data_IF_120269876038
#
_entry.id   IF_120269876038
#
_cell.length_a   1.000
_cell.length_b   1.000
_cell.length_c   1.000
_cell.angle_alpha   90.00
_cell.angle_beta   90.00
_cell.angle_gamma   90.00
#
_symmetry.space_group_name_H-M   'P 1'
#
loop_
_entity.id
_entity.type
_entity.pdbx_description
1 polymer ?
#
# COMPACT_ATOMS: atom_id res chain seq x y z
N UNK A 1 10.73 2.75 -1.40
CA UNK A 1 11.27 1.81 -1.97
C UNK A 1 10.80 3.16 -3.73
N UNK A 2 9.44 3.82 -3.37
CA UNK A 2 9.13 5.03 -4.34
C UNK A 2 10.16 6.11 -4.57
N UNK A 3 10.59 6.98 -5.69
CA UNK A 3 11.19 7.94 -5.71
C UNK A 3 10.49 8.89 -5.32
N UNK A 4 11.14 9.94 -4.78
CA UNK A 4 11.15 11.13 -4.01
C UNK A 4 10.13 12.35 -5.10
N UNK A 5 10.31 11.91 -6.32
CA UNK A 5 9.31 12.73 -7.07
C UNK A 5 8.10 11.97 -7.57
N UNK A 6 7.75 10.96 -6.64
CA UNK A 6 6.40 10.34 -6.57
C UNK A 6 5.74 10.61 -5.43
N UNK A 7 4.29 10.78 -5.46
CA UNK A 7 3.44 11.43 -4.48
C UNK A 7 3.57 10.36 -3.27
N UNK A 8 3.72 9.02 -3.71
CA UNK A 8 4.37 7.98 -2.48
C UNK A 8 4.88 8.44 -1.52
N UNK A 9 6.15 8.68 -1.90
CA UNK A 9 7.50 9.46 -0.83
C UNK A 9 6.80 10.47 0.10
N UNK A 10 5.69 10.86 0.17
CA UNK A 10 5.16 12.21 0.99
C UNK A 10 4.95 11.39 2.25
N UNK A 11 3.97 10.63 2.30
CA UNK A 11 3.83 9.54 3.50
C UNK A 11 5.49 8.39 4.17
N UNK A 12 6.05 8.43 3.59
CA UNK A 12 7.15 7.75 3.77
C UNK A 12 8.15 8.99 4.13
N UNK A 13 8.65 10.16 4.03
CA UNK A 13 9.47 11.22 4.81
C UNK A 13 8.12 12.08 5.91
N UNK A 14 6.94 12.61 5.55
CA UNK A 14 6.32 13.05 6.58
C UNK A 14 5.85 12.05 7.65
N UNK A 15 5.39 10.82 7.46
CA UNK A 15 5.26 9.84 8.78
C UNK A 15 6.67 9.44 9.78
N UNK A 16 7.57 9.24 8.67
CA UNK A 16 8.81 9.27 9.54
C UNK A 16 9.18 10.22 10.58
N UNK A 17 9.29 11.87 9.70
CA UNK A 17 9.48 13.04 10.66
C UNK A 17 8.26 13.51 12.04
N UNK A 18 7.34 12.68 11.74
CA UNK A 18 6.11 13.39 12.91
C UNK A 18 6.38 11.91 14.22
N UNK A 19 6.73 10.63 13.73
CA UNK A 19 7.02 9.60 14.85
C UNK A 19 8.34 9.98 15.58
N UNK A 20 9.50 10.71 14.59
CA UNK A 20 10.70 10.45 15.01
C UNK A 20 11.41 9.01 14.33
N UNK A 21 10.89 8.29 13.90
CA UNK A 21 11.44 7.41 13.17
C UNK A 21 12.67 7.14 12.76
N UNK A 22 13.11 6.05 12.32
CA UNK A 22 14.50 5.92 10.82
C UNK A 22 13.73 5.53 9.22
N UNK A 23 14.48 6.43 8.77
CA UNK A 23 13.87 6.34 7.65
C UNK A 23 14.96 5.75 6.54
N UNK A 24 15.08 4.41 6.31
CA UNK A 24 16.22 3.43 5.31
C UNK A 24 15.65 3.90 3.79
N UNK A 25 16.97 4.63 3.11
CA UNK A 25 16.44 4.45 1.79
C UNK A 25 17.39 3.10 1.10
N UNK A 26 16.69 2.13 0.27
CA UNK A 26 17.16 0.85 -0.42
C UNK A 26 17.66 1.19 -1.17
N UNK A 27 18.77 0.59 -1.39
CA UNK A 27 19.00 0.42 -3.25
C UNK A 27 18.42 -0.31 -3.74
N UNK A 28 17.70 0.86 -5.08
CA UNK A 28 17.43 -0.08 -6.48
C UNK A 28 17.58 -1.34 -6.97
N UNK A 29 18.70 -1.82 -6.80
CA UNK A 29 19.54 -3.12 -6.94
C UNK A 29 19.20 -4.09 -6.11
N UNK A 30 18.82 -3.78 -5.21
CA UNK A 30 18.18 -4.78 -4.43
C UNK A 30 16.51 -5.47 -4.34
N UNK A 31 16.08 -5.02 -5.37
CA UNK A 31 14.36 -5.28 -5.66
C UNK A 31 15.10 -6.11 -6.67
N UNK A 32 16.49 -6.17 -7.00
CA UNK A 32 16.49 -7.59 -8.20
C UNK A 32 17.02 -8.69 -7.55
N UNK A 33 17.57 -8.54 -5.94
CA UNK A 33 18.03 -9.49 -5.41
C UNK A 33 17.24 -9.84 -4.07
N UNK A 34 16.23 -10.78 -4.46
CA UNK A 34 15.70 -10.74 -3.22
C UNK A 34 15.92 -10.79 -1.86
N UNK A 35 16.81 -12.00 -2.04
CA UNK A 35 17.80 -12.29 -0.54
C UNK A 35 18.34 -11.12 0.30
N UNK A 36 19.45 -10.60 -0.63
CA UNK A 36 19.87 -9.44 -0.03
C UNK A 36 18.65 -7.89 0.20
N UNK A 37 17.30 -7.96 -0.35
CA UNK A 37 16.72 -7.45 0.01
C UNK A 37 16.01 -7.62 1.48
N UNK A 38 15.89 -8.98 1.74
CA UNK A 38 15.61 -9.71 2.98
C UNK A 38 16.23 -9.12 4.37
N UNK A 39 18.03 -9.70 3.51
CA UNK A 39 19.19 -9.34 4.53
C UNK A 39 18.83 -7.88 5.03
N UNK A 40 18.86 -6.90 4.49
CA UNK A 40 19.18 -5.48 4.64
C UNK A 40 17.47 -5.52 5.59
N UNK A 41 16.18 -5.77 4.82
CA UNK A 41 15.75 -5.44 5.67
C UNK A 41 15.48 -6.29 7.85
N UNK A 42 16.04 -7.20 7.54
CA UNK A 42 16.33 -7.53 9.05
C UNK A 42 17.52 -7.28 9.61
N UNK A 43 18.75 -7.25 8.73
CA UNK A 43 19.82 -6.19 9.44
C UNK A 43 18.99 -4.56 9.63
N UNK A 44 18.69 -4.07 9.62
CA UNK A 44 17.68 -2.83 9.67
C UNK A 44 16.96 -2.70 10.74
N UNK A 45 16.48 -3.73 11.00
CA UNK A 45 15.11 -4.08 11.97
C UNK A 45 14.20 -3.38 11.40
N UNK A 46 13.70 -3.77 9.84
CA UNK A 46 12.41 -2.84 9.39
C UNK A 46 11.37 -3.52 9.91
N UNK A 47 10.28 -2.43 10.09
CA UNK A 47 9.28 -2.84 10.85
C UNK A 47 8.26 -2.21 9.99
N UNK A 48 8.39 -1.10 9.00
CA UNK A 48 7.36 -0.98 8.18
C UNK A 48 7.77 -0.54 6.66
N UNK A 49 6.52 -1.06 5.96
CA UNK A 49 7.11 -1.08 4.51
C UNK A 49 5.96 -0.37 3.61
N UNK A 50 6.27 0.50 3.06
CA UNK A 50 4.88 0.78 2.15
C UNK A 50 5.70 1.05 0.76
N UNK A 51 4.93 -0.13 -0.31
CA UNK A 51 5.68 -0.39 -1.38
C UNK A 51 4.52 -0.59 -2.29
N UNK A 52 5.00 -0.25 -3.86
CA UNK A 52 3.82 -0.78 -4.97
C UNK A 52 3.85 -2.33 -4.87
N UNK A 53 2.52 -2.61 -5.36
CA UNK A 53 2.29 -4.41 -5.17
C UNK A 53 2.89 -5.21 -6.55
N UNK A 54 3.65 -4.50 -7.53
CA UNK A 54 4.49 -5.39 -8.13
C UNK A 54 6.29 -5.80 -7.10
N UNK A 55 6.18 -4.58 -6.06
CA UNK A 55 7.55 -5.12 -5.65
C UNK A 55 7.12 -5.86 -4.54
N UNK A 56 6.16 -6.24 -3.78
CA UNK A 56 5.83 -7.13 -2.69
C UNK A 56 5.62 -8.25 -3.46
N UNK A 57 5.20 -8.44 -4.69
CA UNK A 57 5.34 -10.09 -5.75
C UNK A 57 6.96 -10.16 -6.24
N UNK A 58 7.28 -9.40 -6.42
CA UNK A 58 8.75 -9.70 -6.65
C UNK A 58 9.10 -11.03 -5.24
N UNK A 59 9.24 -10.42 -4.20
CA UNK A 59 9.29 -11.33 -2.88
C UNK A 59 8.85 -12.45 -3.32
N UNK A 60 7.11 -12.81 -3.51
CA UNK A 60 6.26 -13.53 -3.13
C UNK A 60 6.45 -14.56 -4.37
N UNK A 61 6.92 -14.29 -5.41
CA UNK A 61 6.69 -15.33 -6.43
C UNK A 61 8.79 -15.80 -6.53
N UNK A 62 9.52 -15.20 -5.86
CA UNK A 62 10.60 -15.70 -5.95
C UNK A 62 11.19 -16.68 -4.75
N UNK A 63 9.99 -16.75 -4.10
CA UNK A 63 10.11 -17.81 -2.71
C UNK A 63 10.99 -17.09 -1.62
N UNK A 64 11.09 -15.95 -1.53
CA UNK A 64 12.08 -14.99 -0.45
C UNK A 64 11.49 -15.14 0.55
N UNK A 65 10.10 -15.70 0.83
CA UNK A 65 9.47 -14.96 2.20
C UNK A 65 9.38 -16.62 3.07
N UNK A 66 9.75 -16.84 3.86
CA UNK A 66 9.79 -18.09 4.64
C UNK A 66 9.11 -17.39 5.98
N UNK A 67 8.79 -17.81 7.32
CA UNK A 67 7.85 -17.76 8.60
C UNK A 67 9.20 -17.56 9.33
N UNK A 68 10.52 -18.05 9.23
CA UNK A 68 11.77 -17.45 9.80
C UNK A 68 11.97 -15.79 9.77
N UNK A 69 11.76 -15.08 8.71
CA UNK A 69 12.34 -14.30 8.18
C UNK A 69 11.04 -12.99 8.53
N UNK A 70 11.79 -11.92 8.18
CA UNK A 70 11.17 -10.58 8.50
C UNK A 70 10.48 -10.27 9.95
N UNK A 71 10.38 -10.98 10.91
CA UNK A 71 10.00 -11.11 12.08
C UNK A 71 10.05 -9.52 12.94
N UNK A 72 10.75 -8.74 12.27
CA UNK A 72 10.82 -7.29 12.81
C UNK A 72 9.55 -6.51 11.92
N UNK A 73 8.98 -6.74 11.11
CA UNK A 73 8.17 -6.30 10.24
C UNK A 73 6.51 -6.34 10.52
N UNK A 74 5.93 -5.53 11.07
CA UNK A 74 4.69 -5.52 11.44
C UNK A 74 3.55 -4.67 10.55
N UNK A 75 4.14 -3.98 9.45
CA UNK A 75 3.58 -2.87 9.10
C UNK A 75 3.76 -3.21 7.52
N UNK A 76 3.03 -3.78 6.36
CA UNK A 76 3.01 -3.85 5.06
C UNK A 76 1.96 -3.10 4.52
N UNK A 77 2.29 -2.26 3.99
CA UNK A 77 1.11 -0.85 3.22
C UNK A 77 1.55 -1.13 1.67
N UNK A 78 0.16 -0.89 0.61
CA UNK A 78 1.09 -1.09 -0.69
C UNK A 78 -0.10 -0.38 -1.05
N UNK A 79 0.02 0.65 -2.25
CA UNK A 79 -0.69 1.41 -3.17
C UNK A 79 -0.27 1.39 -4.53
N UNK A 80 -0.79 2.07 -5.33
CA UNK A 80 -0.49 2.59 -6.80
C UNK A 80 -0.93 1.58 -8.02
N UNK A 81 -0.90 0.19 -7.41
CA UNK A 81 -1.56 -1.16 -8.76
C UNK A 81 -2.45 -1.64 -7.95
N UNK A 82 -2.75 -2.79 -8.74
CA UNK A 82 -3.42 -3.77 -8.15
C UNK A 82 -3.24 -4.69 -7.52
N UNK A 83 -3.51 -4.99 -6.21
CA UNK A 83 -2.54 -5.80 -5.80
C UNK A 83 -2.91 -7.29 -5.73
N UNK A 84 -1.92 -8.41 -6.53
CA UNK A 84 -3.14 -10.12 -6.64
C UNK A 84 -3.25 -10.33 -5.47
N UNK A 85 -4.23 -10.90 -5.48
CA UNK A 85 -4.48 -11.74 -3.72
C UNK A 85 -4.00 -12.75 -3.75
N UNK A 86 -4.08 -13.46 -4.50
CA UNK A 86 -2.79 -14.70 -5.16
C UNK A 86 -1.53 -14.04 -4.01
N UNK A 87 -0.89 -13.10 -4.20
CA UNK A 87 0.72 -12.79 -3.73
C UNK A 87 0.45 -12.23 -2.11
N UNK A 88 -0.83 -11.69 -1.99
CA UNK A 88 -1.24 -11.02 -0.89
C UNK A 88 -0.99 -12.10 0.04
N UNK A 89 -2.12 -13.06 -0.27
CA UNK A 89 -2.09 -14.54 0.72
C UNK A 89 -0.45 -15.23 0.75
N UNK A 90 0.25 -14.89 -0.34
CA UNK A 90 1.80 -15.31 -0.03
C UNK A 90 2.46 -14.81 1.10
N UNK A 91 2.48 -13.42 1.45
CA UNK A 91 3.07 -12.45 2.30
C UNK A 91 2.13 -12.92 3.74
N UNK A 92 0.37 -13.30 3.86
CA UNK A 92 0.40 -13.29 5.31
C UNK A 92 0.51 -14.82 5.52
N UNK A 93 0.82 -15.67 4.68
CA UNK A 93 1.05 -16.62 5.07
C UNK A 93 1.87 -16.98 5.71
N UNK A 94 2.87 -15.85 5.74
CA UNK A 94 4.31 -16.45 6.07
C UNK A 94 4.82 -15.25 6.79
N UNK A 95 4.65 -13.78 6.99
CA UNK A 95 5.03 -12.80 7.76
C UNK A 95 3.73 -12.66 8.43
N UNK A 96 3.52 -12.61 9.81
CA UNK A 96 2.80 -11.84 10.95
C UNK A 96 3.06 -10.40 10.67
N UNK A 97 1.99 -9.48 9.89
CA UNK A 97 2.26 -8.20 10.21
C UNK A 97 0.40 -7.67 9.80
N UNK A 98 0.48 -6.21 10.56
CA UNK A 98 -1.07 -5.87 9.61
C UNK A 98 -0.48 -5.56 7.87
N UNK A 99 -1.58 -5.60 7.38
CA UNK A 99 -1.99 -5.51 5.80
C UNK A 99 -2.71 -4.38 5.69
N UNK A 100 -2.59 -3.31 4.65
CA UNK A 100 -3.61 -2.43 4.09
C UNK A 100 -2.98 -1.96 2.94
N UNK A 101 -4.38 -1.95 2.12
CA UNK A 101 -4.25 -1.59 0.87
C UNK A 101 -4.34 0.21 0.77
N UNK A 102 -3.99 1.13 -0.15
CA UNK A 102 -3.94 2.32 0.30
C UNK A 102 -4.41 3.03 -0.88
N UNK A 103 -5.44 3.55 -1.24
CA UNK A 103 -5.66 4.14 -2.98
C UNK A 103 -5.60 5.63 -2.97
N UNK A 104 -5.35 6.07 -3.55
CA UNK A 104 -5.28 7.74 -4.32
C UNK A 104 -4.31 8.21 -5.42
N UNK A 105 -4.93 8.92 -6.09
CA UNK A 105 -4.11 9.37 -7.20
C UNK A 105 -3.94 10.42 -6.48
N UNK A 106 -2.57 10.94 -7.89
CA UNK A 106 -1.19 12.21 -7.27
C UNK A 106 -2.04 13.41 -6.80
N UNK A 107 -3.50 13.47 -7.56
CA UNK A 107 -4.22 14.64 -7.06
C UNK A 107 -4.78 14.65 -5.54
N UNK A 108 -4.83 13.95 -4.97
CA UNK A 108 -5.11 13.32 -3.61
C UNK A 108 -4.12 13.66 -2.39
N UNK A 109 -2.33 13.81 -2.88
CA UNK A 109 -1.61 14.47 -2.38
C UNK A 109 -0.80 12.63 -2.60
N UNK A 110 -1.77 11.56 -2.24
CA UNK A 110 -0.73 10.50 -2.04
C UNK A 110 -2.07 9.10 -1.84
N UNK A 111 -2.72 9.27 -0.74
CA UNK A 111 -4.38 8.70 -0.36
C UNK A 111 -5.15 8.71 -0.06
N UNK A 112 -6.65 8.78 -0.30
CA UNK A 112 -8.03 9.36 0.09
C UNK A 112 -8.51 7.92 0.33
N UNK A 113 -8.53 6.81 0.40
CA UNK A 113 -8.86 5.43 0.96
C UNK A 113 -8.20 4.27 1.15
N UNK A 114 -8.18 3.44 2.46
CA UNK A 114 -7.73 2.47 2.81
C UNK A 114 -8.57 1.29 2.83
N UNK A 115 -8.27 0.13 2.74
CA UNK A 115 -8.77 -1.33 3.36
C UNK A 115 -7.35 -2.05 4.00
N UNK A 116 -7.80 -2.08 5.26
CA UNK A 116 -7.11 -3.05 5.76
C UNK A 116 -7.77 -4.59 5.93
N UNK A 117 -6.37 -5.27 6.00
CA UNK A 117 -6.85 -6.62 4.94
C UNK A 117 -7.20 -7.43 6.65
N UNK A 118 -8.39 -7.80 7.36
CA UNK A 118 -8.31 -8.62 8.39
C UNK A 118 -8.53 -9.95 8.37
N UNK A 119 -8.59 -10.50 7.46
CA UNK A 119 -8.96 -11.86 6.45
C UNK A 119 -8.13 -12.50 5.36
N UNK A 120 -8.08 -13.80 5.13
CA UNK A 120 -7.63 -14.26 4.15
C UNK A 120 -8.30 -14.37 3.26
N UNK A 121 -8.40 -13.88 1.78
CA UNK A 121 -9.20 -13.08 0.69
C UNK A 121 -8.89 -15.01 -0.12
N UNK A 122 -9.91 -15.09 -0.63
CA UNK A 122 -9.96 -15.92 -1.89
C UNK A 122 -9.35 -15.16 -2.84
N UNK A 123 -8.77 -15.94 -4.05
CA UNK A 123 -7.38 -15.97 -4.70
C UNK A 123 -8.07 -15.21 -5.98
N UNK A 124 -8.84 -15.18 -5.96
CA UNK A 124 -9.88 -14.76 -7.09
C UNK A 124 -10.82 -13.53 -6.93
N UNK A 125 -10.58 -12.68 -5.34
CA UNK A 125 -11.77 -11.81 -4.89
C UNK A 125 -10.13 -10.99 -4.91
N UNK A 126 -10.97 -9.83 -5.11
CA UNK A 126 -10.24 -8.34 -5.54
C UNK A 126 -10.00 -7.99 -4.30
N UNK A 127 -8.87 -7.06 -4.04
CA UNK A 127 -8.61 -6.77 -2.57
C UNK A 127 -9.24 -4.83 -2.94
N UNK A 128 -10.33 -4.76 -1.73
CA UNK A 128 -10.85 -3.56 -1.77
C UNK A 128 -9.64 -2.12 -1.92
N UNK A 129 -10.59 -1.33 -2.08
CA UNK A 129 -9.71 0.01 -1.96
C UNK A 129 -10.37 0.87 -0.58
N UNK A 130 -11.01 0.57 -0.07
CA UNK A 130 -11.69 0.55 1.35
C UNK A 130 -12.73 1.55 1.37
N UNK A 131 -12.23 2.19 2.57
CA UNK A 131 -13.19 3.18 2.96
C UNK A 131 -12.02 4.64 3.39
N UNK A 132 -12.90 6.10 3.19
CA UNK A 132 -12.35 7.29 2.75
C UNK A 132 -11.49 7.28 4.39
N UNK A 133 -10.26 8.13 4.33
CA UNK A 133 -9.36 8.24 5.26
C UNK A 133 -9.86 9.49 5.78
N UNK A 134 -9.82 9.68 7.00
CA UNK A 134 -9.87 11.16 7.86
C UNK A 134 -10.29 12.62 7.00
N UNK A 135 -10.57 13.13 7.17
CA UNK A 135 -10.62 14.57 5.92
C UNK A 135 -11.21 14.16 4.73
N UNK A 136 -11.72 13.29 3.78
CA UNK A 136 -11.98 12.53 3.36
C UNK A 136 -13.31 12.41 3.15
N UNK A 137 -14.13 13.00 1.81
CA UNK A 137 -15.30 12.26 1.71
C UNK A 137 -15.30 11.82 0.17
N UNK A 138 -15.67 10.65 0.22
CA UNK A 138 -15.69 9.97 -1.34
C UNK A 138 -17.14 9.68 -1.52
N UNK A 139 -17.87 9.86 -3.02
CA UNK A 139 -19.29 9.59 -3.07
C UNK A 139 -18.76 8.79 -4.63
N UNK A 140 -19.99 7.86 -4.69
CA UNK A 140 -19.69 7.25 -5.97
C UNK A 140 -20.82 7.45 -6.94
N UNK A 141 -20.82 7.99 -7.63
CA UNK A 141 -21.75 9.20 -8.45
C UNK A 141 -21.68 8.14 -9.77
N UNK A 142 -23.20 8.10 -10.63
CA UNK A 142 -23.60 7.35 -12.21
C UNK A 142 -23.80 8.46 -12.48
N UNK A 143 -23.76 8.00 -14.08
CA UNK A 143 -23.65 8.69 -15.59
C UNK A 143 -24.71 9.55 -15.55
N UNK A 144 -26.01 9.25 -15.12
CA UNK A 144 -26.90 10.51 -14.81
C UNK A 144 -26.69 11.56 -13.44
N UNK A 145 -25.72 11.58 -13.07
CA UNK A 145 -25.15 12.59 -11.67
C UNK A 145 -25.91 12.32 -10.54
N UNK A 146 -26.50 10.65 -10.48
CA UNK A 146 -27.30 10.64 -8.95
C UNK A 146 -26.11 9.49 -8.33
N UNK A 147 -26.51 9.72 -6.72
CA UNK A 147 -25.97 9.17 -6.20
C UNK A 147 -25.66 7.50 -6.41
N UNK A 148 -24.91 6.59 -6.13
CA UNK A 148 -24.82 4.77 -6.53
C UNK A 148 -25.06 4.78 -5.13
N UNK A 149 -26.05 3.51 -5.43
CA UNK A 149 -26.49 2.93 -4.50
C UNK A 149 -25.48 1.67 -3.91
N UNK A 150 -25.51 0.94 -2.92
CA UNK A 150 -24.64 -0.25 -2.10
C UNK A 150 -25.17 -1.32 -3.85
N UNK A 151 -24.03 -1.66 -4.21
CA UNK A 151 -23.97 -2.84 -5.16
C UNK A 151 -23.82 -2.13 -7.03
N UNK A 152 -24.11 -0.91 -6.72
CA UNK A 152 -23.86 0.17 -8.38
C UNK A 152 -22.76 -0.01 -8.41
N UNK A 153 -22.11 0.24 -9.98
CA UNK A 153 -20.80 1.11 -10.32
C UNK A 153 -21.35 2.28 -10.20
N UNK A 154 -19.93 3.15 -10.47
CA UNK A 154 -19.64 4.85 -10.59
C UNK A 154 -18.73 5.32 -10.54
N UNK A 155 -18.51 6.50 -10.75
CA UNK A 155 -17.18 7.04 -10.67
C UNK A 155 -16.84 7.58 -9.43
N UNK A 156 -15.58 7.99 -9.14
CA UNK A 156 -15.40 7.53 -7.56
C UNK A 156 -15.25 9.30 -7.82
N UNK A 157 -16.08 10.02 -6.36
CA UNK A 157 -15.52 11.35 -6.58
C UNK A 157 -14.80 11.74 -5.38
N UNK A 158 -13.79 12.51 -5.31
CA UNK A 158 -13.00 12.56 -3.94
C UNK A 158 -12.72 14.12 -3.65
N UNK A 159 -13.26 14.37 -2.18
CA UNK A 159 -13.60 15.70 -1.40
C UNK A 159 -12.62 15.80 -0.17
N UNK A 160 -11.60 16.83 -0.26
CA UNK A 160 -11.25 17.15 0.96
C UNK A 160 -9.85 18.65 0.91
N UNK A 161 -9.62 18.88 2.24
CA UNK A 161 -8.71 19.62 1.89
C UNK A 161 -7.01 19.67 1.85
N UNK A 162 -7.17 18.41 1.54
CA UNK A 162 -5.82 17.65 0.51
C UNK A 162 -5.40 17.88 -0.86
N UNK A 163 -6.90 18.16 -1.47
CA UNK A 163 -6.67 17.87 -2.69
C UNK A 163 -5.66 19.14 -3.79
N UNK A 164 -5.04 18.88 -4.40
CA UNK A 164 -3.97 19.69 -4.97
C UNK A 164 -5.03 21.09 -6.13
N UNK A 165 -4.44 22.20 -6.42
CA UNK A 165 -5.26 22.97 -6.79
C UNK A 165 -5.04 22.84 -8.44
N UNK A 166 -4.86 22.02 -8.61
CA UNK A 166 -4.79 21.42 -10.21
C UNK A 166 -3.46 21.34 -10.59
N UNK A 167 -3.05 21.27 -11.64
CA UNK A 167 -1.56 21.59 -12.63
C UNK A 167 -1.25 22.86 -13.75
#
# INVERSE_FOLDING_TARGET
>A
QTPFYFSMSVSDVFSTILTGATFYIIPKMYFSFPVKLIEFLEEKKVNTIYWVPSALCILANLGALTTDNLKNLKKVLFAGEVMPTKQLNMWMDKVDAMYANLYGPTETVDICTYYIVNRRLSNDESVPIGKPCDNCDVLIVKEDNTLAQDGEAGELLVRGSFLASGY
#
